data_IF_953015723867
#
_entry.id   IF_953015723867
#
_cell.length_a   1.000
_cell.length_b   1.000
_cell.length_c   1.000
_cell.angle_alpha   90.00
_cell.angle_beta   90.00
_cell.angle_gamma   90.00
#
_symmetry.space_group_name_H-M   'P 1'
#
loop_
_entity.id
_entity.type
_entity.pdbx_description
1 polymer ?
#
# COMPACT_ATOMS: atom_id res chain seq x y z
N UNK A 1 -4.61 -21.83 -27.71
CA UNK A 1 -5.32 -20.86 -26.63
C UNK A 1 -5.57 -21.79 -25.71
N UNK A 2 -4.77 -21.71 -24.34
CA UNK A 2 -4.39 -22.51 -23.54
C UNK A 2 -3.61 -21.81 -22.40
N UNK A 3 -4.76 -21.66 -21.16
CA UNK A 3 -3.90 -21.81 -19.87
C UNK A 3 -3.48 -20.44 -19.51
N UNK A 4 -4.39 -19.33 -19.61
CA UNK A 4 -4.42 -17.90 -19.50
C UNK A 4 -4.70 -18.20 -18.02
N UNK A 5 -6.58 -18.67 -17.78
CA UNK A 5 -7.45 -18.96 -16.38
C UNK A 5 -6.51 -19.86 -15.59
N UNK A 6 -5.47 -20.28 -15.48
CA UNK A 6 -4.21 -20.86 -15.06
C UNK A 6 -3.22 -20.15 -14.07
N UNK A 7 -3.06 -19.20 -14.31
CA UNK A 7 -1.97 -18.46 -13.83
C UNK A 7 -2.83 -17.28 -13.10
N UNK A 8 -4.44 -17.27 -12.76
CA UNK A 8 -5.15 -16.32 -11.83
C UNK A 8 -5.42 -17.14 -10.76
N UNK A 9 -4.30 -17.16 -9.89
CA UNK A 9 -4.59 -17.58 -8.48
C UNK A 9 -5.41 -16.81 -7.92
N UNK A 10 -6.41 -17.61 -7.12
CA UNK A 10 -7.31 -16.68 -6.34
C UNK A 10 -7.02 -16.03 -5.23
N UNK A 11 -6.00 -16.69 -4.54
CA UNK A 11 -4.79 -15.89 -3.15
C UNK A 11 -4.55 -14.41 -3.32
N UNK A 12 -4.04 -13.91 -4.84
CA UNK A 12 -3.83 -12.67 -5.45
C UNK A 12 -4.71 -12.28 -5.23
N UNK A 13 -5.99 -12.60 -6.03
CA UNK A 13 -6.75 -11.28 -5.75
C UNK A 13 -7.83 -10.98 -4.28
N UNK A 14 -7.47 -12.20 -3.19
CA UNK A 14 -7.66 -12.35 -2.29
C UNK A 14 -6.70 -11.35 -1.11
N UNK A 15 -5.39 -11.32 -1.25
CA UNK A 15 -4.29 -10.79 -1.02
C UNK A 15 -4.67 -9.10 -1.17
N UNK A 16 -4.93 -8.83 -2.61
CA UNK A 16 -4.77 -7.98 -3.44
C UNK A 16 -6.01 -6.77 -2.66
N UNK A 17 -7.37 -7.26 -2.84
CA UNK A 17 -8.49 -6.44 -1.59
C UNK A 17 -8.21 -6.65 -0.39
N UNK A 18 -7.42 -7.15 0.22
CA UNK A 18 -6.71 -7.19 1.91
C UNK A 18 -6.18 -5.91 2.04
N UNK A 19 -5.04 -6.23 1.20
CA UNK A 19 -3.81 -5.05 1.39
C UNK A 19 -4.53 -3.52 0.73
N UNK A 20 -5.63 -3.26 -0.44
CA UNK A 20 -6.18 -2.50 -0.84
C UNK A 20 -7.32 -1.99 0.74
N UNK A 21 -8.36 -2.36 0.92
CA UNK A 21 -9.01 -2.20 2.28
C UNK A 21 -8.24 -1.84 3.64
N UNK A 22 -6.97 -2.46 4.05
CA UNK A 22 -6.18 -1.84 4.75
C UNK A 22 -5.62 -0.72 4.86
N UNK A 23 -4.98 -0.32 3.30
CA UNK A 23 -4.49 0.47 3.09
C UNK A 23 -5.63 2.14 3.15
N UNK A 24 -7.07 2.14 2.34
CA UNK A 24 -7.95 2.84 2.61
C UNK A 24 -8.45 3.09 4.19
N UNK A 25 -8.70 1.67 5.23
CA UNK A 25 -8.86 1.61 6.69
C UNK A 25 -8.62 2.83 6.82
N UNK A 26 -6.89 2.75 6.84
CA UNK A 26 -5.50 3.31 7.80
C UNK A 26 -6.13 4.84 7.58
N UNK A 27 -6.24 4.84 5.67
CA UNK A 27 -6.21 6.72 5.54
C UNK A 27 -7.43 7.30 6.21
N UNK A 28 -8.58 6.69 6.28
CA UNK A 28 -10.30 7.26 6.83
C UNK A 28 -9.68 6.79 8.19
N UNK A 29 -8.98 6.31 9.23
CA UNK A 29 -8.52 6.13 10.57
C UNK A 29 -8.41 7.76 11.02
N UNK A 30 -9.14 7.57 12.16
CA UNK A 30 -8.85 9.38 12.83
C UNK A 30 -7.37 9.06 13.05
N UNK A 31 -6.70 10.61 13.22
CA UNK A 31 -5.70 10.54 13.64
C UNK A 31 -5.10 11.22 14.66
N UNK A 32 -6.60 10.65 15.76
CA UNK A 32 -6.59 10.91 17.10
C UNK A 32 -5.92 9.57 18.17
N UNK A 33 -5.09 10.46 19.12
CA UNK A 33 -3.88 9.48 20.28
C UNK A 33 -4.70 8.31 20.32
N UNK A 34 -4.19 7.04 20.00
CA UNK A 34 -4.42 5.93 20.67
C UNK A 34 -4.19 5.63 22.23
N UNK A 35 -5.21 6.92 22.87
CA UNK A 35 -5.19 6.96 24.63
C UNK A 35 -6.27 6.89 25.19
N UNK A 36 -6.67 5.21 25.06
CA UNK A 36 -7.92 4.99 26.01
C UNK A 36 -6.17 4.41 26.90
N UNK A 37 -5.80 5.13 27.63
CA UNK A 37 -5.71 5.17 29.33
C UNK A 37 -6.75 4.40 29.77
N UNK A 38 -6.68 3.64 30.49
CA UNK A 38 -7.56 2.90 31.38
C UNK A 38 -8.01 4.21 32.09
N UNK A 39 -8.49 5.26 32.31
CA UNK A 39 -9.61 5.85 32.90
C UNK A 39 -10.75 5.33 34.04
N UNK A 40 -9.70 4.58 35.34
CA UNK A 40 -10.62 4.46 36.20
C UNK A 40 -11.12 6.17 36.58
N UNK A 41 -12.58 6.09 36.06
CA UNK A 41 -13.50 6.51 36.69
C UNK A 41 -13.33 6.97 38.19
N UNK A 42 -13.16 7.75 38.92
CA UNK A 42 -13.71 7.98 40.23
C UNK A 42 -15.10 7.90 40.16
N UNK A 43 -15.52 5.94 40.75
CA UNK A 43 -16.94 6.07 41.57
C UNK A 43 -16.77 6.55 42.64
N UNK A 44 -17.75 7.73 42.23
CA UNK A 44 -17.99 8.60 44.05
C UNK A 44 -19.00 7.57 44.75
N UNK A 45 -19.13 6.94 45.25
CA UNK A 45 -19.96 5.99 45.68
C UNK A 45 -19.62 5.58 47.31
N UNK A 46 -20.32 6.33 48.15
CA UNK A 46 -20.20 6.44 49.76
C UNK A 46 -20.40 4.86 50.11
N UNK A 47 -20.12 4.36 51.47
CA UNK A 47 -20.63 3.16 51.99
C UNK A 47 -20.95 2.09 51.43
N UNK A 48 -19.98 1.00 51.75
CA UNK A 48 -20.61 -0.24 52.40
C UNK A 48 -19.07 -1.55 52.68
N UNK A 49 -18.93 -1.37 54.27
CA UNK A 49 -17.95 -2.01 54.39
C UNK A 49 -17.90 -3.74 54.02
N UNK A 50 -16.66 -4.54 53.88
CA UNK A 50 -16.54 -5.76 54.34
C UNK A 50 -15.91 -6.70 53.52
N UNK A 51 -14.39 -6.61 54.35
CA UNK A 51 -13.46 -8.09 54.18
C UNK A 51 -12.81 -7.98 53.03
N UNK A 52 -11.09 -8.09 52.97
CA UNK A 52 -10.83 -9.51 53.27
C UNK A 52 -9.63 -9.74 51.66
N UNK A 53 -9.29 -8.45 51.29
CA UNK A 53 -7.22 -9.48 51.15
C UNK A 53 -6.41 -8.05 50.22
N UNK A 54 -6.04 -7.07 50.78
CA UNK A 54 -5.15 -6.34 50.24
C UNK A 54 -3.87 -6.83 48.99
N UNK A 55 -4.19 -5.62 47.99
CA UNK A 55 -3.36 -5.89 47.41
C UNK A 55 -1.86 -5.64 47.43
N UNK A 56 -0.54 -6.61 46.82
CA UNK A 56 0.81 -6.55 47.33
C UNK A 56 1.33 -5.81 46.77
N UNK A 57 2.53 -4.91 47.25
CA UNK A 57 2.69 -3.86 46.11
C UNK A 57 4.75 -4.35 45.81
N UNK A 58 5.01 -3.77 45.30
CA UNK A 58 6.13 -3.86 43.93
C UNK A 58 7.35 -4.09 45.06
N UNK A 59 8.54 -4.85 44.39
CA UNK A 59 9.46 -4.92 44.57
C UNK A 59 10.88 -4.70 43.98
N UNK A 60 12.02 -4.37 43.54
CA UNK A 60 12.80 -3.90 42.91
C UNK A 60 13.84 -4.92 41.96
N UNK A 61 14.08 -4.73 40.97
CA UNK A 61 15.78 -4.63 40.61
C UNK A 61 16.91 -5.56 40.92
N UNK A 62 17.19 -6.44 39.76
CA UNK A 62 18.79 -7.06 39.10
C UNK A 62 18.55 -7.91 38.09
N UNK A 63 19.44 -8.53 37.52
CA UNK A 63 20.56 -7.94 37.46
C UNK A 63 21.58 -8.62 36.22
N UNK A 64 22.33 -8.12 35.37
CA UNK A 64 23.53 -8.81 34.86
C UNK A 64 22.98 -10.20 33.59
N UNK A 65 23.09 -9.84 32.35
CA UNK A 65 24.10 -10.49 31.22
C UNK A 65 24.42 -11.63 30.68
N UNK A 66 23.89 -11.61 29.36
CA UNK A 66 24.79 -12.84 28.69
C UNK A 66 23.96 -13.85 27.76
N UNK A 67 23.87 -14.10 26.47
CA UNK A 67 23.87 -15.29 25.46
C UNK A 67 22.80 -15.57 25.11
N UNK A 68 21.62 -16.38 24.40
CA UNK A 68 22.79 -16.36 22.98
C UNK A 68 20.97 -16.11 22.10
N UNK A 69 22.00 -15.70 20.18
CA UNK A 69 20.73 -15.77 19.17
C UNK A 69 19.99 -16.41 19.18
N UNK A 70 18.50 -15.54 18.30
CA UNK A 70 18.20 -16.52 17.38
C UNK A 70 17.20 -15.14 16.46
N UNK A 71 17.81 -15.47 15.37
CA UNK A 71 16.83 -15.38 14.10
C UNK A 71 15.92 -13.98 13.86
N UNK A 72 15.90 -12.83 13.10
CA UNK A 72 14.74 -11.81 12.32
C UNK A 72 16.05 -11.03 11.25
N UNK A 73 17.01 -11.93 10.66
CA UNK A 73 17.56 -11.16 9.75
C UNK A 73 16.72 -10.80 8.33
N UNK A 74 15.62 -11.24 8.12
CA UNK A 74 14.61 -10.90 7.03
C UNK A 74 14.17 -9.71 7.42
N UNK A 75 13.88 -8.62 8.71
CA UNK A 75 12.69 -7.17 9.15
C UNK A 75 14.18 -6.52 9.25
N UNK A 76 15.67 -6.70 9.80
CA UNK A 76 16.44 -5.93 9.65
C UNK A 76 16.99 -4.97 8.32
N UNK A 77 17.12 -5.81 7.14
CA UNK A 77 17.74 -4.75 6.26
C UNK A 77 16.65 -3.95 5.54
N UNK A 78 15.07 -4.50 5.69
CA UNK A 78 13.93 -3.50 5.57
C UNK A 78 13.73 -2.60 5.90
N UNK A 79 14.27 -2.60 7.73
CA UNK A 79 14.00 -1.47 8.72
C UNK A 79 14.53 -0.49 8.78
N UNK A 80 16.07 -1.02 8.07
CA UNK A 80 17.16 0.23 7.68
C UNK A 80 17.00 1.00 6.59
N UNK A 81 16.39 0.30 5.53
CA UNK A 81 16.06 0.90 4.08
C UNK A 81 14.93 2.13 4.41
N UNK A 82 13.87 1.25 5.38
CA UNK A 82 12.58 2.11 5.55
C UNK A 82 13.12 3.80 6.73
N UNK A 83 14.21 3.20 7.43
CA UNK A 83 14.79 4.24 7.97
C UNK A 83 15.33 5.68 7.64
N UNK A 84 15.78 4.87 6.39
CA UNK A 84 16.66 5.91 5.67
C UNK A 84 15.67 6.53 4.40
N UNK A 85 14.63 5.92 4.28
CA UNK A 85 13.48 6.50 4.00
C UNK A 85 12.75 7.83 4.23
N UNK A 86 12.47 7.79 5.34
CA UNK A 86 11.89 8.47 6.02
C UNK A 86 12.70 9.81 6.25
N UNK A 87 14.07 9.85 6.17
CA UNK A 87 15.18 11.27 6.53
C UNK A 87 14.86 12.24 5.18
N UNK A 88 14.13 11.63 4.08
CA UNK A 88 14.58 12.23 2.67
C UNK A 88 13.07 12.64 2.18
N UNK A 89 11.75 12.96 3.29
CA UNK A 89 10.54 13.61 2.84
C UNK A 89 10.50 14.47 3.52
N UNK A 90 10.84 15.63 4.33
CA UNK A 90 10.76 16.69 4.13
C UNK A 90 10.63 17.98 3.82
N UNK A 91 10.27 18.02 2.58
CA UNK A 91 10.39 19.26 1.95
C UNK A 91 8.95 19.11 1.20
N UNK A 92 8.25 20.10 0.74
CA UNK A 92 7.38 20.32 -0.03
C UNK A 92 5.80 19.78 0.30
N UNK A 93 5.28 20.15 1.67
CA UNK A 93 4.11 20.06 2.03
C UNK A 93 3.22 21.47 1.94
N UNK A 94 2.73 21.83 0.74
CA UNK A 94 1.77 23.16 0.46
C UNK A 94 1.45 23.00 -0.48
N UNK A 95 0.00 22.06 -0.72
CA UNK A 95 -1.06 22.32 -1.41
C UNK A 95 -2.01 21.58 -0.70
N UNK A 96 -3.61 21.85 -0.23
CA UNK A 96 -4.56 21.49 0.22
C UNK A 96 -5.47 20.82 -0.23
N UNK A 97 -4.32 19.37 -0.58
CA UNK A 97 -5.00 18.11 -0.26
C UNK A 97 -4.70 17.28 0.57
N UNK A 98 -5.89 15.94 0.75
CA UNK A 98 -5.35 15.01 1.86
C UNK A 98 -3.90 14.37 1.78
N UNK A 99 -3.25 14.58 3.00
CA UNK A 99 -1.59 14.17 2.85
C UNK A 99 -1.92 12.44 3.40
N UNK A 100 -1.04 12.26 3.27
CA UNK A 100 -0.76 10.53 3.61
C UNK A 100 -0.09 10.89 4.78
N UNK A 101 -0.28 9.68 5.76
CA UNK A 101 0.19 9.84 7.16
C UNK A 101 1.70 9.34 6.20
N UNK A 102 2.75 9.57 7.27
CA UNK A 102 4.20 9.44 6.64
C UNK A 102 5.00 8.02 7.00
N UNK A 103 4.28 7.19 7.90
CA UNK A 103 4.39 5.44 7.69
C UNK A 103 3.93 5.22 6.73
N UNK A 104 2.76 4.83 6.33
CA UNK A 104 2.02 4.58 5.29
C UNK A 104 2.67 5.27 4.08
N UNK A 105 2.81 6.49 3.71
CA UNK A 105 3.32 6.60 2.83
C UNK A 105 4.60 6.27 2.51
N UNK A 106 5.58 6.06 3.71
CA UNK A 106 6.95 5.22 3.22
C UNK A 106 6.86 3.54 3.12
N UNK A 107 6.05 3.16 3.50
CA UNK A 107 5.82 1.43 2.72
C UNK A 107 5.14 1.04 1.73
N UNK A 108 4.17 2.23 1.27
CA UNK A 108 3.74 2.42 -0.29
C UNK A 108 4.36 2.58 -1.07
N UNK A 109 5.65 3.73 -1.02
CA UNK A 109 6.80 4.15 -1.65
C UNK A 109 7.82 2.94 -1.88
N UNK A 110 8.15 2.04 -0.49
CA UNK A 110 9.06 0.84 -0.69
C UNK A 110 8.62 -0.44 -1.58
N UNK A 111 6.66 -0.35 -1.26
CA UNK A 111 5.82 -1.45 -2.24
C UNK A 111 5.95 -0.72 -4.11
N UNK A 112 5.69 0.07 -4.43
CA UNK A 112 5.86 0.43 -5.86
C UNK A 112 6.96 0.10 -6.13
N UNK A 113 8.36 0.57 -5.19
CA UNK A 113 9.48 -0.14 -6.29
C UNK A 113 10.24 -1.52 -6.29
N UNK A 114 9.00 -1.84 -5.17
CA UNK A 114 8.94 -3.69 -5.20
C UNK A 114 8.80 -3.65 -6.96
N UNK A 115 7.53 -3.41 -7.05
CA UNK A 115 6.74 -3.70 -7.89
C UNK A 115 7.37 -3.04 -9.29
N UNK A 116 8.11 -2.34 -9.26
CA UNK A 116 9.07 -2.09 -10.61
C UNK A 116 10.24 -2.77 -10.64
N UNK A 117 10.81 -3.11 -9.74
CA UNK A 117 11.35 -4.53 -9.71
C UNK A 117 11.33 -5.96 -10.21
N UNK A 118 9.82 -6.03 -10.02
CA UNK A 118 9.26 -7.83 -10.30
C UNK A 118 9.02 -7.37 -12.08
N UNK A 119 8.95 -6.69 -12.58
CA UNK A 119 8.52 -5.76 -14.19
C UNK A 119 9.41 -6.06 -15.03
N UNK A 120 11.08 -6.03 -14.49
CA UNK A 120 12.35 -6.42 -15.47
C UNK A 120 12.72 -7.20 -16.42
N UNK A 121 11.74 -8.38 -16.03
CA UNK A 121 11.79 -9.58 -17.27
C UNK A 121 11.08 -9.34 -18.08
N UNK A 122 10.16 -8.45 -18.53
CA UNK A 122 9.08 -8.12 -19.50
C UNK A 122 8.05 -9.75 -19.68
N UNK A 123 8.57 -10.36 -19.02
CA UNK A 123 7.16 -12.17 -18.73
C UNK A 123 6.16 -11.94 -17.86
N UNK A 124 4.86 -12.51 -18.10
CA UNK A 124 4.07 -12.29 -17.46
C UNK A 124 3.93 -13.62 -16.48
N UNK A 125 4.27 -13.29 -15.20
CA UNK A 125 4.04 -13.59 -13.85
C UNK A 125 3.25 -13.36 -13.07
N UNK A 126 2.87 -14.30 -12.37
CA UNK A 126 1.79 -14.08 -11.19
C UNK A 126 1.73 -12.76 -10.10
N UNK A 127 2.91 -12.22 -9.96
CA UNK A 127 3.42 -11.10 -9.38
C UNK A 127 2.75 -10.14 -10.42
N UNK A 128 2.65 -10.12 -11.23
CA UNK A 128 2.15 -9.02 -12.51
C UNK A 128 1.13 -9.04 -12.79
N UNK A 129 0.21 -9.94 -12.30
CA UNK A 129 -1.03 -10.31 -12.43
C UNK A 129 -1.60 -9.65 -10.79
N UNK A 130 -0.85 -9.89 -9.37
CA UNK A 130 -1.45 -9.18 -8.41
C UNK A 130 -1.09 -7.58 -8.31
N UNK A 131 -0.20 -7.21 -9.22
CA UNK A 131 0.07 -5.70 -9.32
C UNK A 131 -1.10 -5.05 -9.97
N UNK A 132 -1.52 -5.81 -11.19
CA UNK A 132 -2.77 -5.41 -11.84
C UNK A 132 -4.11 -5.18 -11.32
N UNK A 133 -4.36 -6.61 -10.15
CA UNK A 133 -5.39 -6.68 -9.72
C UNK A 133 -4.91 -5.74 -8.33
N UNK A 134 -3.79 -5.59 -7.42
CA UNK A 134 -4.50 -4.79 -6.42
C UNK A 134 -4.60 -3.14 -7.18
N UNK A 135 -3.83 -2.49 -8.49
CA UNK A 135 -3.95 -1.54 -8.88
C UNK A 135 -5.58 -1.22 -9.53
N UNK A 136 -6.41 -2.21 -9.77
CA UNK A 136 -7.52 -2.29 -10.29
C UNK A 136 -8.50 -1.72 -9.47
N UNK A 137 -8.08 -2.78 -7.88
CA UNK A 137 -8.94 -2.41 -7.14
C UNK A 137 -8.87 -1.27 -5.78
N UNK A 138 -7.64 -0.63 -6.03
CA UNK A 138 -7.25 0.68 -5.47
C UNK A 138 -8.15 1.63 -5.82
N UNK A 139 -7.94 2.02 -7.29
CA UNK A 139 -8.94 2.66 -8.07
C UNK A 139 -10.43 2.93 -7.90
N UNK A 140 -10.75 1.36 -7.95
CA UNK A 140 -12.27 0.90 -7.32
C UNK A 140 -12.98 0.95 -6.17
N UNK A 141 -11.94 1.15 -5.24
CA UNK A 141 -12.97 0.89 -3.77
C UNK A 141 -12.13 2.03 -3.16
N UNK A 142 -11.23 2.79 -3.66
CA UNK A 142 -10.51 3.83 -3.14
C UNK A 142 -11.40 5.32 -3.82
N UNK A 143 -11.52 4.60 -5.39
CA UNK A 143 -11.74 5.90 -5.89
C UNK A 143 -10.94 7.44 -5.66
N UNK A 144 -11.66 8.74 -5.52
CA UNK A 144 -10.57 9.92 -5.56
C UNK A 144 -9.68 9.65 -4.29
N UNK A 145 -10.42 9.10 -2.97
CA UNK A 145 -9.61 9.14 -2.01
C UNK A 145 -7.86 8.71 -2.01
N UNK A 146 -8.11 7.60 -3.09
CA UNK A 146 -6.46 7.18 -3.25
C UNK A 146 -5.42 7.97 -4.42
N UNK A 147 -6.26 9.07 -5.13
CA UNK A 147 -5.00 10.21 -5.46
C UNK A 147 -3.59 10.27 -4.60
N UNK A 148 -3.51 10.41 -3.46
CA UNK A 148 -2.31 10.49 -2.47
C UNK A 148 -1.19 9.18 -2.78
N UNK A 149 -1.93 8.17 -3.36
CA UNK A 149 -1.44 6.86 -3.01
C UNK A 149 -1.03 6.67 -4.47
N UNK A 150 -1.49 7.08 -5.23
CA UNK A 150 -1.95 6.91 -7.22
C UNK A 150 -0.54 7.89 -7.57
N UNK A 151 -0.36 8.95 -6.42
CA UNK A 151 1.00 9.57 -6.92
C UNK A 151 2.39 9.41 -6.48
N UNK A 152 2.46 8.03 -5.56
CA UNK A 152 3.26 7.33 -5.19
C UNK A 152 4.34 6.59 -6.54
N UNK A 153 3.32 6.29 -7.01
CA UNK A 153 3.68 5.04 -8.37
C UNK A 153 4.80 5.85 -9.29
N UNK A 154 5.45 4.80 -9.33
CA UNK A 154 7.07 5.56 -10.06
C UNK A 154 6.91 5.54 -11.54
N UNK A 155 7.44 6.33 -12.18
CA UNK A 155 7.21 6.76 -13.40
C UNK A 155 7.22 5.78 -14.28
N UNK A 156 6.46 5.53 -15.44
CA UNK A 156 6.81 4.33 -16.35
C UNK A 156 6.13 3.06 -15.68
N UNK A 157 6.32 2.65 -14.25
CA UNK A 157 5.66 1.67 -13.96
C UNK A 157 4.32 0.63 -14.69
N UNK A 158 3.11 1.90 -14.68
CA UNK A 158 2.14 1.98 -15.55
C UNK A 158 2.26 1.00 -17.05
N UNK A 159 3.02 1.86 -17.66
CA UNK A 159 3.75 2.20 -19.29
C UNK A 159 4.53 0.52 -19.26
N UNK A 160 5.27 0.11 -18.51
CA UNK A 160 5.69 -1.69 -18.58
C UNK A 160 4.97 -2.92 -18.11
N UNK A 161 4.06 -2.24 -17.10
CA UNK A 161 2.87 -3.15 -17.22
C UNK A 161 1.91 -2.86 -18.45
N UNK A 162 1.32 -2.07 -18.90
CA UNK A 162 0.64 -1.59 -20.48
C UNK A 162 1.39 -2.76 -21.35
N UNK A 163 2.83 -2.64 -21.23
CA UNK A 163 3.42 -3.72 -22.47
C UNK A 163 3.51 -5.52 -21.97
N UNK A 164 3.52 -5.68 -21.07
CA UNK A 164 3.11 -7.11 -21.02
C UNK A 164 2.00 -7.44 -20.46
N UNK A 165 1.04 -6.52 -20.81
CA UNK A 165 -0.27 -6.57 -20.86
C UNK A 165 -0.81 -7.85 -20.61
N UNK A 166 -1.06 -8.15 -19.03
CA UNK A 166 -1.29 -9.56 -18.53
C UNK A 166 -2.78 -9.68 -18.21
N UNK A 167 -3.62 -8.84 -18.42
CA UNK A 167 -5.00 -8.96 -18.57
C UNK A 167 -6.26 -7.96 -19.27
N UNK A 168 -7.08 -8.66 -20.00
CA UNK A 168 -8.24 -7.76 -20.73
C UNK A 168 -9.18 -6.80 -19.63
N UNK A 169 -8.88 -6.97 -18.53
CA UNK A 169 -9.31 -5.78 -17.75
C UNK A 169 -8.81 -4.22 -17.73
N UNK A 170 -7.28 -4.49 -18.51
CA UNK A 170 -6.84 -2.55 -18.72
C UNK A 170 -7.91 -2.21 -20.16
N UNK A 171 -8.26 -1.42 -19.32
CA UNK A 171 -9.63 -0.42 -19.65
C UNK A 171 -9.02 0.97 -20.10
N UNK A 172 -9.09 1.77 -21.03
CA UNK A 172 -9.47 3.34 -21.25
C UNK A 172 -9.97 3.51 -19.88
N UNK A 173 -11.29 3.56 -18.91
CA UNK A 173 -11.54 4.28 -17.80
C UNK A 173 -10.92 3.46 -17.05
N UNK A 174 -9.98 2.67 -16.73
CA UNK A 174 -8.97 2.36 -15.67
C UNK A 174 -7.69 2.96 -15.78
N UNK A 175 -7.58 3.44 -17.06
CA UNK A 175 -6.14 4.16 -16.94
C UNK A 175 -6.14 5.65 -16.93
N UNK A 176 -7.34 6.29 -17.14
CA UNK A 176 -7.73 7.49 -16.61
C UNK A 176 -7.81 7.64 -15.20
N UNK A 177 -8.05 6.71 -14.28
CA UNK A 177 -8.69 6.96 -13.25
C UNK A 177 -7.03 6.45 -12.15
N UNK A 178 -5.98 6.14 -12.93
CA UNK A 178 -4.52 6.73 -12.09
C UNK A 178 -4.11 7.84 -11.97
N UNK A 179 -4.49 8.61 -12.45
CA UNK A 179 -4.08 10.21 -13.40
C UNK A 179 -4.87 11.37 -12.72
N UNK A 180 -4.33 12.25 -11.61
CA UNK A 180 -5.27 13.44 -12.12
C UNK A 180 -5.25 14.29 -12.48
N UNK A 181 -6.19 13.84 -13.71
CA UNK A 181 -6.75 14.80 -15.00
C UNK A 181 -6.97 16.55 -14.77
N UNK A 182 -6.93 16.73 -13.48
CA UNK A 182 -7.03 18.45 -13.20
C UNK A 182 -5.51 19.26 -13.25
N UNK A 183 -4.39 18.18 -12.99
CA UNK A 183 -3.23 18.55 -13.02
C UNK A 183 -2.52 18.62 -15.02
N UNK A 184 -2.18 19.49 -15.25
CA UNK A 184 -1.69 19.45 -16.63
C UNK A 184 -0.54 17.87 -16.76
N UNK A 185 0.60 17.99 -15.68
CA UNK A 185 1.55 16.43 -15.71
C UNK A 185 0.43 15.42 -15.91
N UNK A 186 -0.58 14.87 -14.86
CA UNK A 186 -1.27 14.05 -15.09
C UNK A 186 -1.98 13.64 -16.64
N UNK A 187 -2.79 15.08 -17.31
CA UNK A 187 -2.94 14.78 -18.69
C UNK A 187 -2.20 14.25 -19.48
N UNK A 188 -0.73 14.65 -19.36
CA UNK A 188 0.24 14.39 -20.23
C UNK A 188 0.85 13.00 -20.05
N UNK A 189 1.12 12.18 -18.59
CA UNK A 189 1.05 11.32 -18.23
C UNK A 189 -0.19 10.00 -18.52
N UNK A 190 -1.23 10.59 -18.38
CA UNK A 190 -2.52 10.02 -18.92
C UNK A 190 -2.40 9.53 -20.86
N UNK A 191 -2.42 10.68 -21.43
CA UNK A 191 -2.26 10.45 -22.59
C UNK A 191 -1.02 9.94 -23.29
N UNK A 192 0.04 9.97 -22.64
CA UNK A 192 1.43 9.16 -22.82
C UNK A 192 0.98 7.39 -22.86
N UNK A 193 0.17 7.35 -21.97
CA UNK A 193 -0.37 5.78 -21.81
C UNK A 193 -1.22 5.21 -22.56
N UNK A 194 -2.05 5.87 -22.80
CA UNK A 194 -3.64 5.88 -23.82
C UNK A 194 -2.42 5.68 -25.52
N UNK A 195 -1.88 6.56 -25.82
CA UNK A 195 -1.50 6.58 -27.03
C UNK A 195 -0.60 5.18 -26.95
N UNK A 196 0.06 4.10 -26.34
CA UNK A 196 0.69 3.22 -25.37
C UNK A 196 -0.28 2.05 -25.79
N UNK A 197 -1.39 2.52 -24.73
CA UNK A 197 -2.46 1.43 -24.65
C UNK A 197 -2.96 1.15 -26.35
N UNK A 198 -3.35 2.20 -27.00
CA UNK A 198 -3.87 2.23 -28.52
C UNK A 198 -3.06 1.48 -29.51
N UNK A 199 -1.62 1.56 -29.35
CA UNK A 199 -0.43 1.39 -29.97
C UNK A 199 -0.11 -0.65 -30.00
N UNK A 200 -0.62 -0.86 -28.68
CA UNK A 200 -0.88 -2.25 -28.38
C UNK A 200 -1.71 -3.13 -28.97
N UNK A 201 -3.06 -2.46 -28.75
CA UNK A 201 -4.54 -2.97 -29.45
C UNK A 201 -4.55 -2.99 -30.98
N UNK A 202 -4.13 -1.97 -31.55
CA UNK A 202 -3.49 -2.18 -33.25
C UNK A 202 -2.72 -3.01 -33.57
N UNK A 203 -1.48 -3.37 -32.69
CA UNK A 203 -0.46 -3.96 -32.69
C UNK A 203 -1.06 -5.52 -32.70
N UNK A 204 -2.21 -6.19 -31.83
CA UNK A 204 -2.51 -6.92 -31.60
C UNK A 204 -3.54 -7.60 -32.50
N UNK A 205 -4.41 -6.78 -32.93
CA UNK A 205 -5.47 -6.75 -33.72
C UNK A 205 -5.21 -6.79 -35.37
N UNK A 206 -3.59 -6.20 -35.35
CA UNK A 206 -3.16 -6.41 -37.27
C UNK A 206 -2.12 -8.05 -37.16
N UNK A 207 -2.50 -8.30 -36.40
CA UNK A 207 -1.79 -10.18 -35.73
C UNK A 207 -2.95 -11.30 -36.34
N UNK A 208 -3.96 -10.61 -35.82
CA UNK A 208 -4.99 -11.80 -36.27
C UNK A 208 -5.90 -11.84 -37.66
N UNK A 209 -4.89 -11.08 -38.19
CA UNK A 209 -5.20 -11.29 -39.98
C UNK A 209 -4.29 -12.26 -40.84
#
# INVERSE_FOLDING_TARGET
MTKLSEIVDPFSRVLAKLCVYCIVATMEAPTGPLSKKRSRAAIDGDDLLADGLCPTPKMRKMGSDSCDSSSSDFMLEHAAAAAAAVAFATKEAASGGVSLREPLQGCLQTLFRTFAQYIVSDELSPKIYFMFQFLTLLVEVGRERVKPVLKLIPNGLVQSMLKINATDDMTVGFILRLYDLNATTGRTFAMSDLCLFRNIQMRKDSIKL
#
